data_IF_594206543493
#
_entry.id   IF_594206543493
#
_cell.length_a   1.000
_cell.length_b   1.000
_cell.length_c   1.000
_cell.angle_alpha   90.00
_cell.angle_beta   90.00
_cell.angle_gamma   90.00
#
_symmetry.space_group_name_H-M   'P 1'
#
loop_
_entity.id
_entity.type
_entity.pdbx_description
1 polymer ?
#
# COMPACT_ATOMS: atom_id res chain seq x y z
N UNK A 1 -27.57 -87.64 -32.89
CA UNK A 1 -27.04 -86.80 -33.63
C UNK A 1 -27.00 -85.09 -33.13
N UNK A 2 -26.06 -84.56 -33.91
CA UNK A 2 -26.14 -83.36 -34.13
C UNK A 2 -26.10 -82.26 -33.29
N UNK A 3 -24.70 -81.37 -32.88
CA UNK A 3 -24.59 -80.27 -33.02
C UNK A 3 -24.63 -79.90 -31.59
N UNK A 4 -23.98 -78.61 -30.87
CA UNK A 4 -22.52 -78.19 -31.24
C UNK A 4 -21.95 -77.04 -30.11
N UNK A 5 -21.07 -76.97 -29.53
CA UNK A 5 -20.18 -75.75 -28.40
C UNK A 5 -20.08 -75.18 -28.40
N UNK A 6 -20.19 -73.80 -27.42
CA UNK A 6 -19.65 -72.65 -27.09
C UNK A 6 -19.58 -71.23 -28.07
N UNK A 7 -20.58 -70.28 -27.62
CA UNK A 7 -19.79 -69.14 -27.76
C UNK A 7 -19.85 -68.15 -26.80
N UNK A 8 -19.09 -67.58 -25.83
CA UNK A 8 -18.89 -66.59 -24.82
C UNK A 8 -19.18 -65.49 -25.23
N UNK A 9 -20.26 -64.74 -24.37
CA UNK A 9 -20.38 -63.81 -24.62
C UNK A 9 -20.67 -62.69 -23.52
N UNK A 10 -19.43 -61.69 -23.18
CA UNK A 10 -20.10 -60.36 -22.42
C UNK A 10 -19.13 -60.32 -21.43
N UNK A 11 -18.16 -60.02 -21.13
CA UNK A 11 -17.56 -58.96 -20.23
C UNK A 11 -16.61 -57.46 -20.46
N UNK A 12 -17.65 -56.83 -21.48
CA UNK A 12 -16.21 -55.74 -21.64
C UNK A 12 -16.17 -54.90 -20.13
N UNK A 13 -15.09 -55.00 -19.65
CA UNK A 13 -14.80 -54.14 -18.52
C UNK A 13 -14.60 -52.86 -19.31
N UNK A 14 -15.39 -52.28 -19.10
CA UNK A 14 -15.18 -50.79 -19.53
C UNK A 14 -14.25 -49.95 -18.17
N UNK A 15 -13.15 -49.21 -19.70
CA UNK A 15 -11.71 -48.62 -18.73
C UNK A 15 -12.59 -47.28 -18.25
N UNK A 16 -12.50 -47.11 -16.82
CA UNK A 16 -12.82 -45.79 -15.60
C UNK A 16 -11.82 -45.15 -16.38
N UNK A 17 -12.00 -44.60 -17.05
CA UNK A 17 -11.61 -43.17 -17.39
C UNK A 17 -11.43 -42.21 -16.13
N UNK A 18 -10.74 -42.39 -14.93
CA UNK A 18 -10.76 -41.60 -14.00
C UNK A 18 -10.48 -40.20 -14.75
N UNK A 19 -11.31 -39.49 -14.75
CA UNK A 19 -11.19 -37.69 -15.02
C UNK A 19 -10.22 -37.43 -13.90
N UNK A 20 -9.31 -37.52 -13.93
CA UNK A 20 -8.29 -36.74 -12.69
C UNK A 20 -8.84 -35.20 -12.78
N UNK A 21 -10.00 -34.43 -12.80
CA UNK A 21 -10.05 -33.24 -12.35
C UNK A 21 -9.19 -32.65 -11.80
N UNK A 22 -7.51 -32.16 -12.10
CA UNK A 22 -6.88 -31.14 -11.30
C UNK A 22 -7.67 -30.16 -11.12
N UNK A 23 -7.64 -30.44 -9.78
CA UNK A 23 -7.96 -29.04 -8.97
C UNK A 23 -6.70 -28.04 -8.91
N UNK A 24 -6.72 -27.05 -10.07
CA UNK A 24 -6.04 -25.98 -10.22
C UNK A 24 -6.88 -25.41 -9.10
N UNK A 25 -5.92 -25.46 -8.04
CA UNK A 25 -6.04 -24.50 -6.94
C UNK A 25 -6.04 -22.94 -7.52
N UNK A 26 -6.82 -22.04 -7.75
CA UNK A 26 -6.58 -20.80 -8.07
C UNK A 26 -6.39 -20.56 -6.83
N UNK A 27 -4.93 -20.57 -6.09
CA UNK A 27 -4.55 -19.31 -5.33
C UNK A 27 -4.91 -18.48 -5.23
N UNK A 28 -5.42 -17.56 -4.53
CA UNK A 28 -6.15 -15.99 -4.52
C UNK A 28 -4.88 -15.77 -4.86
N UNK A 29 -4.86 -14.86 -5.73
CA UNK A 29 -3.28 -13.60 -5.80
C UNK A 29 -3.31 -13.09 -4.76
N UNK A 30 -2.77 -13.75 -3.31
CA UNK A 30 -2.51 -12.28 -2.20
C UNK A 30 -2.04 -11.17 -2.99
N UNK A 31 -2.84 -9.85 -2.98
CA UNK A 31 -2.36 -9.21 -3.61
C UNK A 31 -1.16 -8.58 -3.00
N UNK A 32 0.23 -8.47 -3.34
CA UNK A 32 1.55 -8.01 -2.71
C UNK A 32 1.01 -6.82 -1.70
N UNK A 33 1.23 -6.56 -0.74
CA UNK A 33 1.69 -5.78 -0.23
C UNK A 33 2.18 -4.27 -0.78
N UNK A 34 1.65 -2.86 -0.72
CA UNK A 34 2.36 -1.99 -1.68
C UNK A 34 3.66 -1.61 -1.19
N UNK A 35 4.50 -1.93 -2.41
CA UNK A 35 6.38 -1.02 -2.24
C UNK A 35 6.76 -0.13 -0.94
N UNK A 36 6.70 -0.48 0.26
CA UNK A 36 7.02 1.11 0.99
C UNK A 36 8.05 1.08 1.84
N UNK A 37 8.96 2.34 1.95
CA UNK A 37 9.66 2.75 3.21
C UNK A 37 8.71 3.52 4.08
N UNK A 38 9.75 4.21 4.86
CA UNK A 38 9.69 4.91 5.93
C UNK A 38 9.97 6.24 6.02
N UNK A 39 9.39 7.34 6.49
CA UNK A 39 10.31 8.85 6.42
C UNK A 39 11.22 8.46 6.64
N UNK A 40 11.59 8.00 8.57
CA UNK A 40 12.96 7.63 8.88
C UNK A 40 13.92 6.45 8.49
N UNK A 41 13.51 6.17 7.44
CA UNK A 41 14.69 5.09 6.61
C UNK A 41 15.09 5.99 5.66
N UNK A 42 13.65 6.85 4.65
CA UNK A 42 14.25 7.37 3.83
C UNK A 42 14.79 8.29 4.24
N UNK A 43 14.72 9.51 5.31
CA UNK A 43 15.95 9.99 5.85
C UNK A 43 17.35 9.67 5.92
N UNK A 44 17.20 8.19 6.37
CA UNK A 44 18.87 7.83 6.68
C UNK A 44 19.13 7.31 5.32
N UNK A 45 18.58 7.31 4.11
CA UNK A 45 19.04 6.75 2.80
C UNK A 45 19.60 8.23 2.21
N UNK A 46 18.76 8.92 2.27
CA UNK A 46 19.12 10.73 1.60
C UNK A 46 20.55 11.10 2.99
N UNK A 47 20.97 10.60 3.91
CA UNK A 47 21.76 10.91 4.31
C UNK A 47 21.82 11.61 5.69
N UNK A 48 20.72 11.71 6.20
CA UNK A 48 19.88 12.62 7.11
C UNK A 48 20.47 11.64 8.44
N UNK A 49 20.34 11.97 9.56
CA UNK A 49 19.98 11.71 10.90
C UNK A 49 18.74 12.19 11.57
N UNK A 50 17.22 11.46 11.55
CA UNK A 50 16.20 11.68 12.25
C UNK A 50 16.14 12.26 13.29
N UNK A 51 17.37 11.39 14.31
CA UNK A 51 17.12 11.76 15.74
C UNK A 51 18.09 12.65 16.10
N UNK A 52 19.35 13.00 15.27
CA UNK A 52 19.87 14.18 15.97
C UNK A 52 19.58 15.04 16.17
N UNK A 53 20.45 16.12 17.08
CA UNK A 53 19.93 17.50 17.65
C UNK A 53 20.07 18.51 16.41
N UNK A 54 21.12 18.06 15.26
CA UNK A 54 21.51 19.20 14.36
C UNK A 54 21.46 19.22 13.38
N UNK A 55 20.66 19.99 12.64
CA UNK A 55 19.54 19.73 11.52
C UNK A 55 20.65 18.77 9.76
N UNK A 56 20.62 18.64 9.18
CA UNK A 56 18.68 18.19 9.04
C UNK A 56 18.87 16.86 10.45
N UNK A 57 17.20 17.19 10.19
CA UNK A 57 17.00 16.26 11.43
C UNK A 57 15.59 16.49 11.33
N UNK A 58 14.06 15.63 12.10
CA UNK A 58 12.70 15.43 12.19
C UNK A 58 12.12 16.17 12.96
N UNK A 59 11.28 17.04 13.33
CA UNK A 59 10.50 17.19 14.45
C UNK A 59 10.27 15.77 15.59
N UNK A 60 10.29 15.39 16.67
CA UNK A 60 10.11 14.19 17.32
C UNK A 60 8.53 14.09 16.86
N UNK A 61 7.23 14.98 16.82
CA UNK A 61 5.91 14.75 16.06
C UNK A 61 5.97 14.02 14.82
N UNK A 62 7.19 13.99 13.55
CA UNK A 62 7.08 13.39 13.21
C UNK A 62 7.10 11.86 12.90
N UNK A 63 6.03 10.79 12.82
CA UNK A 63 6.35 9.89 13.03
C UNK A 63 7.60 9.19 12.01
N UNK A 64 8.76 8.67 12.81
CA UNK A 64 9.51 7.70 11.87
C UNK A 64 9.07 6.68 11.00
N UNK A 65 8.69 6.13 11.24
CA UNK A 65 7.62 5.08 10.82
C UNK A 65 6.51 4.97 10.32
N UNK A 66 6.40 6.42 9.67
CA UNK A 66 5.49 6.81 9.06
C UNK A 66 5.89 6.36 7.43
N UNK A 67 4.76 5.23 6.95
CA UNK A 67 5.02 5.01 5.44
C UNK A 67 4.89 5.22 4.45
N UNK A 68 5.73 6.07 3.34
CA UNK A 68 5.66 6.34 2.17
C UNK A 68 6.21 5.10 1.36
N UNK A 69 5.65 6.02 -0.14
CA UNK A 69 5.85 5.10 -1.12
C UNK A 69 6.94 4.90 -1.28
N UNK A 70 7.70 3.51 -2.06
CA UNK A 70 9.05 3.83 -2.03
C UNK A 70 9.65 4.34 -3.59
N UNK A 71 8.76 5.23 -4.14
CA UNK A 71 8.90 6.14 -5.10
C UNK A 71 9.07 7.49 -4.23
N UNK A 72 9.03 7.71 -3.11
CA UNK A 72 9.17 9.04 -2.25
C UNK A 72 10.62 9.36 -2.66
N UNK A 73 11.31 10.47 -3.06
CA UNK A 73 12.38 11.01 -2.37
C UNK A 73 12.72 12.38 -1.88
N UNK A 74 13.91 13.14 -2.20
CA UNK A 74 13.77 14.53 -1.77
C UNK A 74 12.97 14.89 -0.84
N UNK A 75 13.09 13.78 0.91
CA UNK A 75 12.41 14.48 1.96
C UNK A 75 12.81 15.59 2.14
N UNK A 76 11.83 16.50 2.40
CA UNK A 76 11.94 17.81 3.35
C UNK A 76 11.00 17.51 4.49
N UNK A 77 11.68 18.08 5.49
CA UNK A 77 11.08 18.13 6.99
C UNK A 77 10.97 19.50 8.09
N UNK A 78 10.15 19.29 8.88
CA UNK A 78 10.63 20.41 9.92
C UNK A 78 11.27 19.86 10.84
N UNK A 79 12.10 20.70 11.87
CA UNK A 79 12.70 20.52 13.25
C UNK A 79 11.96 21.39 14.12
N UNK A 80 11.20 21.94 13.91
CA UNK A 80 9.82 22.28 15.11
C UNK A 80 8.18 22.51 14.89
N UNK A 81 8.05 21.82 13.56
CA UNK A 81 6.35 21.90 13.63
C UNK A 81 6.50 20.06 13.39
N UNK A 82 5.12 19.14 13.19
CA UNK A 82 5.38 18.01 12.48
C UNK A 82 4.94 17.77 10.76
N UNK A 83 5.71 19.04 10.17
CA UNK A 83 5.39 19.09 8.78
C UNK A 83 7.13 18.14 8.09
N UNK A 84 5.96 17.29 6.79
CA UNK A 84 7.29 16.56 6.33
C UNK A 84 6.79 16.67 4.68
N UNK A 85 7.62 16.73 3.94
CA UNK A 85 7.03 16.61 2.48
C UNK A 85 8.24 15.68 1.86
N UNK A 86 7.84 14.68 0.54
CA UNK A 86 8.77 13.94 -0.25
C UNK A 86 8.18 14.27 -1.92
N UNK A 87 9.36 13.88 -2.85
CA UNK A 87 8.94 14.49 -4.24
C UNK A 87 8.47 12.67 -4.71
N UNK A 88 8.26 12.40 -6.19
CA UNK A 88 8.09 11.46 -6.84
C UNK A 88 6.45 10.59 -6.48
N UNK A 89 5.79 11.38 -6.18
CA UNK A 89 4.35 10.69 -5.72
C UNK A 89 3.59 11.48 -6.55
N UNK A 90 2.82 11.34 -7.66
CA UNK A 90 1.64 11.75 -7.95
C UNK A 90 0.02 11.45 -7.06
N UNK A 91 -0.87 12.07 -7.42
CA UNK A 91 -1.82 12.21 -6.42
C UNK A 91 -2.41 10.77 -6.63
N UNK A 92 -2.43 9.96 -8.05
CA UNK A 92 -3.24 8.97 -8.32
C UNK A 92 -2.32 7.55 -7.43
N UNK A 93 -0.73 7.95 -7.63
CA UNK A 93 -0.05 6.78 -6.77
C UNK A 93 0.02 7.14 -5.57
N UNK A 94 -0.32 8.55 -4.57
CA UNK A 94 -1.11 8.34 -3.20
C UNK A 94 -2.47 7.86 -2.80
N UNK A 95 -3.30 7.82 -4.06
CA UNK A 95 -4.56 7.51 -3.49
C UNK A 95 -4.62 6.36 -3.68
N UNK A 96 -3.95 5.37 -4.55
CA UNK A 96 -3.94 3.65 -4.45
C UNK A 96 -2.91 3.21 -3.49
N UNK A 97 -1.65 3.74 -2.89
CA UNK A 97 -1.16 4.09 -1.88
C UNK A 97 -1.67 3.37 -0.66
N UNK A 98 -2.57 4.54 0.04
CA UNK A 98 -2.87 5.10 0.61
C UNK A 98 -4.23 4.07 0.97
N UNK A 99 -5.34 4.28 0.33
CA UNK A 99 -6.04 3.40 0.71
C UNK A 99 -5.92 2.22 0.87
N UNK A 100 -5.00 1.21 0.48
CA UNK A 100 -4.56 -0.23 1.26
C UNK A 100 -3.47 0.21 2.34
N UNK A 101 -2.92 0.99 2.27
CA UNK A 101 -1.82 0.93 3.73
C UNK A 101 -2.59 1.32 5.02
N UNK A 102 -3.05 2.57 4.98
CA UNK A 102 -4.29 2.87 6.38
C UNK A 102 -5.09 1.57 6.37
N UNK A 103 -5.71 1.00 5.52
CA UNK A 103 -6.58 -0.10 6.43
C UNK A 103 -5.94 -1.13 6.77
N UNK A 104 -4.17 -1.67 6.12
CA UNK A 104 -3.49 -2.36 6.77
C UNK A 104 -2.78 -2.58 7.84
N UNK A 105 -2.51 -0.62 8.13
CA UNK A 105 -1.62 -0.07 9.29
C UNK A 105 -2.86 0.21 10.65
N UNK A 106 -4.15 0.22 10.50
CA UNK A 106 -5.06 0.43 10.86
C UNK A 106 -5.28 1.85 11.41
N UNK A 107 -4.86 2.52 10.45
CA UNK A 107 -5.30 3.87 10.13
C UNK A 107 -6.60 4.07 9.75
N UNK A 108 -7.56 4.96 10.80
CA UNK A 108 -8.94 5.50 10.50
C UNK A 108 -9.01 6.66 9.61
N UNK A 109 -9.35 6.53 8.56
CA UNK A 109 -9.44 7.27 7.31
C UNK A 109 -10.86 8.31 7.55
N UNK A 110 -10.38 10.22 8.49
CA UNK A 110 -11.38 10.46 8.84
C UNK A 110 -12.35 11.68 7.61
N UNK A 111 -11.27 11.93 6.62
CA UNK A 111 -11.55 12.46 5.95
C UNK A 111 -10.53 12.25 4.79
N UNK A 112 -11.10 11.75 3.31
CA UNK A 112 -10.75 11.77 1.88
C UNK A 112 -11.37 12.32 0.84
N UNK A 113 -9.97 13.43 0.26
CA UNK A 113 -11.17 14.07 -0.81
C UNK A 113 -9.64 13.89 -2.04
N UNK A 114 -10.49 14.07 -3.06
CA UNK A 114 -9.96 13.43 -4.61
C UNK A 114 -10.42 14.50 -5.48
N UNK A 115 -9.70 15.16 -6.01
CA UNK A 115 -10.27 16.00 -7.21
C UNK A 115 -8.96 15.33 -7.90
N UNK A 116 -9.05 16.39 -9.86
CA UNK A 116 -8.27 15.84 -10.86
C UNK A 116 -6.98 16.44 -10.59
N UNK A 117 -6.04 15.93 -10.24
CA UNK A 117 -4.65 16.08 -10.05
C UNK A 117 -4.33 16.24 -8.37
N UNK A 118 -5.01 16.22 -7.52
CA UNK A 118 -4.95 16.23 -6.35
C UNK A 118 -5.68 15.43 -5.04
N UNK A 119 -5.39 14.50 -4.47
CA UNK A 119 -5.36 13.69 -3.65
C UNK A 119 -4.77 14.20 -2.02
N UNK A 120 -6.17 14.31 -1.31
CA UNK A 120 -6.06 14.45 0.32
C UNK A 120 -6.68 13.43 1.02
N UNK A 121 -5.84 13.51 2.44
CA UNK A 121 -6.31 12.24 3.54
C UNK A 121 -5.97 12.98 4.11
N UNK A 122 -7.30 12.84 5.65
CA UNK A 122 -6.91 13.04 7.23
C UNK A 122 -7.31 11.76 7.65
N UNK A 123 -6.25 11.02 8.35
CA UNK A 123 -6.07 9.83 8.96
C UNK A 123 -5.49 10.15 10.39
N UNK A 124 -6.01 9.29 11.41
CA UNK A 124 -5.57 8.83 12.61
C UNK A 124 -5.23 7.51 12.99
N UNK A 125 -4.26 6.99 13.38
CA UNK A 125 -3.92 6.08 14.24
C UNK A 125 -4.52 5.92 15.21
N UNK A 126 -4.60 4.95 16.18
CA UNK A 126 -4.88 4.75 17.27
C UNK A 126 -4.35 5.15 18.76
N UNK A 127 -3.31 5.99 18.59
CA UNK A 127 -2.08 6.14 19.28
C UNK A 127 -2.85 7.54 19.78
N UNK A 128 -3.84 8.11 18.94
CA UNK A 128 -4.15 9.56 18.45
C UNK A 128 -3.17 10.36 17.63
N UNK A 129 -1.92 9.67 16.81
CA UNK A 129 -1.36 10.80 16.43
C UNK A 129 -2.47 10.46 14.86
N UNK A 130 -2.86 11.87 14.17
CA UNK A 130 -2.86 12.11 13.07
C UNK A 130 -2.40 12.80 11.83
N UNK A 131 -2.78 12.29 10.99
CA UNK A 131 -1.84 12.97 9.47
C UNK A 131 -2.67 13.59 8.80
N UNK A 132 -3.10 14.99 8.26
CA UNK A 132 -2.95 16.00 7.16
C UNK A 132 -2.33 15.45 6.42
N UNK A 133 -2.26 14.43 4.97
CA UNK A 133 -1.57 14.38 3.60
C UNK A 133 -2.43 14.98 2.60
N UNK A 134 -1.42 15.64 1.62
CA UNK A 134 -1.85 16.23 0.44
C UNK A 134 -1.10 15.92 -0.90
N UNK A 135 -1.15 14.88 -1.72
CA UNK A 135 -0.08 14.88 -3.03
C UNK A 135 -0.76 15.58 -4.04
N UNK A 136 0.00 16.41 -4.81
CA UNK A 136 -0.65 16.89 -6.03
C UNK A 136 0.25 16.44 -7.21
N UNK A 137 -0.26 16.00 -8.64
CA UNK A 137 0.18 16.20 -9.92
C UNK A 137 0.71 17.33 -10.47
N UNK A 138 1.42 17.01 -11.27
CA UNK A 138 1.54 17.99 -11.84
C UNK A 138 0.34 18.42 -12.94
N UNK A 139 0.19 20.01 -12.99
CA UNK A 139 -1.21 20.73 -13.12
C UNK A 139 -2.20 20.38 -12.88
N UNK A 140 -2.43 19.67 -11.39
CA UNK A 140 -2.92 19.83 -10.63
C UNK A 140 -3.79 20.93 -9.58
N UNK A 141 -5.15 21.00 -9.38
CA UNK A 141 -5.55 22.11 -8.60
C UNK A 141 -5.33 22.58 -7.08
N UNK A 142 -4.50 22.29 -6.97
CA UNK A 142 -3.94 22.02 -5.99
C UNK A 142 -2.50 22.77 -5.67
N UNK A 143 -1.88 23.61 -4.71
CA UNK A 143 -0.21 23.85 -5.35
C UNK A 143 0.36 23.47 -4.65
N UNK A 144 1.39 23.19 -5.02
CA UNK A 144 2.83 22.78 -4.99
C UNK A 144 3.09 21.21 -5.91
N UNK A 145 3.21 21.20 -7.33
CA UNK A 145 2.99 20.26 -8.25
C UNK A 145 4.39 19.25 -7.81
N UNK A 146 4.01 17.88 -8.06
CA UNK A 146 4.87 16.71 -7.79
C UNK A 146 5.21 16.24 -6.54
N UNK A 147 4.80 17.03 -5.65
CA UNK A 147 5.21 16.96 -3.93
C UNK A 147 4.12 16.14 -3.34
N UNK A 148 4.14 15.78 -2.57
CA UNK A 148 3.46 15.29 -1.18
C UNK A 148 3.63 15.92 -0.24
N UNK A 149 2.84 16.37 0.63
CA UNK A 149 2.92 17.21 2.00
C UNK A 149 2.34 16.55 3.42
N UNK A 150 2.60 16.31 4.21
CA UNK A 150 2.11 15.80 5.51
C UNK A 150 2.10 16.74 6.60
N UNK A 151 1.15 16.64 7.16
CA UNK A 151 1.17 17.57 8.65
C UNK A 151 0.45 16.64 9.99
N UNK A 152 1.26 16.41 10.56
CA UNK A 152 1.01 15.47 11.72
C UNK A 152 0.61 16.06 13.33
N UNK A 153 -0.63 15.86 13.63
CA UNK A 153 -0.85 16.35 14.72
C UNK A 153 -1.25 15.39 15.77
N UNK A 154 -1.89 15.67 16.80
CA UNK A 154 -2.26 14.98 17.94
C UNK A 154 -3.93 15.38 18.03
N UNK A 155 -5.06 14.18 18.00
CA UNK A 155 -6.03 14.54 18.10
C UNK A 155 -6.09 14.80 19.28
N UNK A 156 -7.26 16.39 19.59
CA UNK A 156 -7.35 16.50 20.64
C UNK A 156 -8.76 15.97 21.78
N UNK A 157 -8.86 14.93 21.33
CA UNK A 157 -9.93 13.99 21.93
C UNK A 157 -9.60 13.17 23.04
#
# INVERSE_FOLDING_TARGET
>A
MNRAPGQSGGFRYLVVAALLCGMFVLQPAMAAAPAMTTLGALAREEGWNPDAGNPPNMDKSIPRDFPVPISAHDLSASNGVGAAGVKGVNAEQAEAFYNQVFKMQNWRVDTHMSLPGCDSFVACREDGVCVNLTAVSEGGMCSDPGEMNMLFFQDDK
#
